data_IF_874510005533
#
_entry.id   IF_874510005533
#
_cell.length_a   1.000
_cell.length_b   1.000
_cell.length_c   1.000
_cell.angle_alpha   90.00
_cell.angle_beta   90.00
_cell.angle_gamma   90.00
#
_symmetry.space_group_name_H-M   'P 1'
#
loop_
_entity.id
_entity.type
_entity.pdbx_description
1 polymer ?
#
# COMPACT_ATOMS: atom_id res chain seq x y z
N UNK A 1 17.84 -25.42 12.70
CA UNK A 1 18.99 -25.39 12.09
C UNK A 1 18.90 -24.76 10.62
N UNK A 2 19.44 -23.80 10.97
CA UNK A 2 19.71 -22.39 9.26
C UNK A 2 20.16 -22.79 8.80
N UNK A 3 19.70 -23.66 6.88
CA UNK A 3 20.71 -23.57 5.85
C UNK A 3 20.82 -22.24 5.31
N UNK A 4 21.38 -21.17 5.52
CA UNK A 4 22.00 -20.35 4.76
C UNK A 4 22.01 -20.48 3.72
N UNK A 5 21.29 -20.32 2.64
CA UNK A 5 21.40 -20.57 1.25
C UNK A 5 22.25 -19.28 0.28
N UNK A 6 22.82 -19.52 -0.88
CA UNK A 6 23.40 -18.34 -2.04
C UNK A 6 21.95 -17.75 -1.85
N UNK A 7 22.82 -16.12 -2.13
CA UNK A 7 22.17 -15.21 -2.63
C UNK A 7 22.35 -15.07 -4.28
N UNK A 8 21.57 -14.98 -5.05
CA UNK A 8 22.19 -14.82 -6.37
C UNK A 8 21.93 -13.45 -6.86
N UNK A 9 22.99 -13.16 -7.34
CA UNK A 9 23.54 -11.58 -7.30
C UNK A 9 22.23 -11.03 -8.54
N UNK A 10 22.42 -11.68 -9.54
CA UNK A 10 20.96 -11.00 -10.89
C UNK A 10 18.92 -10.94 -10.20
N UNK A 11 19.26 -11.89 -9.07
CA UNK A 11 18.10 -11.72 -8.75
C UNK A 11 18.10 -10.52 -7.52
N UNK A 12 19.06 -10.61 -6.55
CA UNK A 12 19.34 -9.48 -5.04
C UNK A 12 20.08 -7.99 -5.32
N UNK A 13 20.81 -8.10 -6.52
CA UNK A 13 21.94 -7.24 -6.62
C UNK A 13 21.47 -5.56 -6.72
N UNK A 14 20.46 -5.53 -7.14
CA UNK A 14 19.86 -4.29 -7.33
C UNK A 14 19.16 -4.18 -6.02
N UNK A 15 18.38 -5.09 -4.82
CA UNK A 15 18.23 -4.65 -3.55
C UNK A 15 19.65 -4.63 -2.45
N UNK A 16 20.55 -4.95 -2.86
CA UNK A 16 21.91 -5.57 -1.95
C UNK A 16 22.86 -3.89 -2.05
N UNK A 17 22.39 -3.34 -3.44
CA UNK A 17 22.81 -1.48 -3.53
C UNK A 17 22.29 -0.72 -3.42
N UNK A 18 20.97 -0.96 -3.51
CA UNK A 18 20.16 0.49 -3.11
C UNK A 18 19.50 0.41 -1.33
N UNK A 19 19.42 -0.97 -0.49
CA UNK A 19 19.45 -1.04 0.62
C UNK A 19 19.45 -2.84 1.01
N UNK A 20 20.94 -2.44 1.58
CA UNK A 20 22.08 -3.64 1.75
C UNK A 20 21.41 -3.91 3.08
N UNK A 21 20.69 -3.05 4.17
CA UNK A 21 19.95 -3.93 5.43
C UNK A 21 18.89 -4.34 5.33
N UNK A 22 18.57 -4.49 4.32
CA UNK A 22 17.65 -5.44 3.89
C UNK A 22 18.05 -7.11 4.41
N UNK A 23 19.22 -7.73 3.71
CA UNK A 23 19.74 -9.10 4.66
C UNK A 23 20.24 -8.86 5.62
N UNK A 24 20.16 -7.61 6.46
CA UNK A 24 20.98 -8.02 7.88
C UNK A 24 19.87 -7.57 8.99
N UNK A 25 18.49 -7.46 8.73
CA UNK A 25 17.44 -7.46 9.46
C UNK A 25 16.97 -8.40 10.12
N UNK A 26 16.25 -8.85 10.66
CA UNK A 26 16.11 -9.53 11.45
C UNK A 26 14.43 -10.66 10.30
N UNK A 27 14.06 -9.64 10.28
CA UNK A 27 13.22 -9.72 9.60
C UNK A 27 12.75 -8.84 8.47
N UNK A 28 12.93 -9.12 7.30
CA UNK A 28 12.75 -8.25 5.78
C UNK A 28 11.17 -8.10 5.78
N UNK A 29 10.72 -6.93 5.51
CA UNK A 29 9.26 -7.02 4.77
C UNK A 29 9.62 -5.75 3.75
N UNK A 30 9.11 -7.02 2.44
CA UNK A 30 9.20 -6.66 1.48
C UNK A 30 7.88 -6.01 0.31
N UNK A 31 7.95 -4.81 0.48
CA UNK A 31 6.75 -3.97 0.16
C UNK A 31 6.62 -3.92 -1.86
N UNK A 32 5.79 -3.78 -1.94
CA UNK A 32 5.76 -3.23 -3.74
C UNK A 32 6.42 -1.93 -4.39
N UNK A 33 6.24 -1.27 -3.63
CA UNK A 33 6.55 0.26 -3.53
C UNK A 33 6.42 0.96 -2.42
N UNK A 34 7.28 2.57 -2.98
CA UNK A 34 6.69 3.58 -1.80
C UNK A 34 6.21 3.73 -1.02
N UNK A 35 4.65 3.47 -1.47
CA UNK A 35 3.57 4.15 -1.12
C UNK A 35 3.62 2.69 0.30
N UNK A 36 2.97 1.09 -0.01
CA UNK A 36 2.94 0.10 0.82
C UNK A 36 4.27 0.09 1.84
N UNK A 37 5.43 0.79 1.57
CA UNK A 37 6.27 1.13 2.69
C UNK A 37 6.26 1.75 3.75
N UNK A 38 5.43 3.47 3.36
CA UNK A 38 4.87 4.06 4.21
C UNK A 38 4.27 3.70 5.02
N UNK A 39 2.98 2.86 3.78
CA UNK A 39 1.68 2.34 4.79
C UNK A 39 2.21 1.08 5.55
N UNK A 40 2.69 0.48 5.42
CA UNK A 40 3.46 -0.98 6.71
C UNK A 40 4.09 -0.25 7.49
N UNK A 41 5.00 0.51 7.50
CA UNK A 41 6.07 1.22 8.51
C UNK A 41 4.86 1.73 9.78
N UNK A 42 3.76 2.70 9.30
CA UNK A 42 3.22 3.41 10.08
C UNK A 42 2.49 2.41 10.93
N UNK A 43 2.20 1.34 9.95
CA UNK A 43 0.87 0.27 10.80
C UNK A 43 1.72 -0.50 12.19
N UNK A 44 2.81 -1.06 11.37
CA UNK A 44 4.04 -1.49 12.63
C UNK A 44 4.49 -0.72 13.64
N UNK A 45 4.70 0.54 13.56
CA UNK A 45 5.13 1.55 14.74
C UNK A 45 3.85 1.56 15.38
N UNK A 46 2.32 1.68 15.35
CA UNK A 46 1.53 1.56 15.78
C UNK A 46 1.44 0.15 16.59
N UNK A 47 1.99 -1.16 16.26
CA UNK A 47 1.80 -2.17 16.76
C UNK A 47 2.69 -2.43 17.71
N UNK A 48 4.15 -1.57 17.22
CA UNK A 48 5.45 -1.72 18.45
C UNK A 48 5.37 -0.56 19.40
N UNK A 49 4.50 0.07 19.20
CA UNK A 49 4.78 1.68 19.80
C UNK A 49 6.43 2.64 19.67
N UNK A 50 6.87 1.83 18.32
CA UNK A 50 8.31 2.43 18.72
C UNK A 50 8.53 2.29 17.09
N UNK A 51 9.56 2.72 16.79
CA UNK A 51 10.29 2.19 15.23
C UNK A 51 10.69 0.40 14.85
N UNK A 52 9.84 0.04 13.89
CA UNK A 52 10.32 -1.49 13.66
C UNK A 52 11.79 -1.66 13.63
N UNK A 53 13.29 -0.84 13.35
CA UNK A 53 13.87 -1.06 13.13
C UNK A 53 14.74 -1.63 14.62
N UNK A 54 13.63 -1.18 15.98
CA UNK A 54 14.34 -1.44 17.09
C UNK A 54 14.33 -2.86 17.65
N UNK A 55 13.31 -3.29 16.64
CA UNK A 55 13.03 -5.20 16.92
C UNK A 55 14.00 -5.71 15.87
N UNK A 56 14.77 -4.96 15.25
CA UNK A 56 14.80 -5.74 13.89
C UNK A 56 14.50 -5.91 12.63
N UNK A 57 13.12 -4.76 12.57
CA UNK A 57 11.99 -5.21 11.42
C UNK A 57 12.67 -4.39 10.60
N UNK A 58 12.50 -4.44 9.15
CA UNK A 58 12.97 -3.66 8.43
C UNK A 58 12.05 -3.32 6.97
N UNK A 59 11.11 -2.44 6.79
CA UNK A 59 10.31 -2.47 5.77
C UNK A 59 10.89 -1.95 4.35
N UNK A 60 11.17 -3.05 3.42
CA UNK A 60 11.76 -2.36 2.18
C UNK A 60 10.94 -2.10 0.90
N UNK A 61 11.43 -1.30 -0.10
CA UNK A 61 11.40 -1.37 -1.36
C UNK A 61 11.21 -2.03 -2.19
N UNK A 62 10.58 -3.39 -2.58
CA UNK A 62 10.83 -4.13 -3.90
C UNK A 62 10.99 -4.04 -4.76
N UNK A 63 10.46 -2.37 -5.27
CA UNK A 63 10.87 -1.55 -6.65
C UNK A 63 10.21 -2.31 -8.08
N UNK A 64 8.85 -2.35 -7.74
CA UNK A 64 7.69 -3.05 -8.44
C UNK A 64 7.72 -4.66 -8.44
N UNK A 65 6.35 -4.58 -8.83
CA UNK A 65 5.94 -6.26 -8.73
C UNK A 65 7.00 -7.66 -9.35
N UNK A 66 7.51 -7.32 -10.42
CA UNK A 66 8.33 -8.54 -11.12
C UNK A 66 9.61 -8.48 -10.06
N UNK A 67 10.37 -7.32 -9.39
CA UNK A 67 11.33 -7.46 -8.80
C UNK A 67 10.71 -8.05 -7.33
N UNK A 68 10.06 -6.91 -6.80
CA UNK A 68 9.24 -8.20 -5.37
C UNK A 68 9.62 -9.34 -5.34
N UNK A 69 8.60 -9.95 -6.36
CA UNK A 69 8.60 -11.73 -6.75
C UNK A 69 9.45 -12.25 -6.98
N UNK A 70 10.56 -11.52 -7.91
CA UNK A 70 12.58 -12.47 -7.47
C UNK A 70 13.11 -11.81 -6.74
N UNK A 71 12.74 -11.34 -5.46
CA UNK A 71 13.55 -11.22 -4.58
C UNK A 71 12.98 -11.89 -3.18
N UNK A 72 11.98 -12.19 -3.38
CA UNK A 72 11.28 -13.03 -2.15
C UNK A 72 11.34 -14.35 -2.47
N UNK A 73 11.51 -14.77 -3.77
CA UNK A 73 11.89 -16.21 -3.80
C UNK A 73 13.62 -16.61 -3.72
N UNK A 74 14.34 -15.30 -4.03
CA UNK A 74 15.60 -15.63 -3.41
C UNK A 74 15.51 -15.67 -2.19
N UNK A 75 15.28 -14.66 -1.37
CA UNK A 75 15.17 -14.97 0.35
C UNK A 75 14.70 -16.00 0.66
N UNK A 76 13.51 -16.93 0.25
CA UNK A 76 13.24 -18.41 0.46
C UNK A 76 14.05 -19.39 0.04
N UNK A 77 14.87 -19.24 -0.94
CA UNK A 77 15.80 -20.54 -1.36
C UNK A 77 16.93 -19.87 -0.06
N UNK A 78 17.62 -18.88 -0.02
CA UNK A 78 18.56 -18.37 0.99
C UNK A 78 18.33 -18.60 2.12
N UNK A 79 16.93 -19.15 2.93
CA UNK A 79 16.63 -19.22 4.14
C UNK A 79 16.41 -18.37 5.24
N UNK A 80 16.20 -17.21 4.17
CA UNK A 80 16.23 -15.66 5.26
C UNK A 80 14.74 -15.63 5.35
N UNK A 81 14.45 -15.35 6.83
CA UNK A 81 13.33 -14.86 7.20
C UNK A 81 12.75 -13.59 6.57
N UNK A 82 11.24 -13.42 5.90
CA UNK A 82 10.96 -12.31 5.17
C UNK A 82 9.63 -12.52 5.09
N UNK A 83 8.73 -11.01 4.72
CA UNK A 83 7.56 -11.24 4.78
C UNK A 83 7.66 -9.96 3.83
N UNK A 84 5.82 -10.43 2.69
CA UNK A 84 6.16 -9.01 2.10
C UNK A 84 4.51 -8.49 2.02
N UNK A 85 3.95 -7.80 1.68
CA UNK A 85 3.03 -7.08 0.65
C UNK A 85 3.06 -6.74 -0.31
N UNK A 86 1.79 -7.18 -1.30
CA UNK A 86 2.15 -6.97 -3.00
C UNK A 86 0.48 -7.00 -3.51
N UNK A 87 0.27 -5.80 -4.46
CA UNK A 87 -0.65 -5.89 -5.18
C UNK A 87 -1.20 -6.88 -6.38
N UNK A 88 -2.82 -7.13 -6.63
CA UNK A 88 -3.14 -7.92 -7.20
C UNK A 88 -3.47 -7.34 -8.37
N UNK A 89 -2.77 -6.91 -9.73
CA UNK A 89 -3.49 -5.93 -10.86
C UNK A 89 -3.82 -7.20 -11.80
N UNK A 90 -3.32 -8.28 -11.10
CA UNK A 90 -3.90 -9.37 -12.24
C UNK A 90 -3.01 -10.23 -13.25
N UNK A 91 -2.02 -9.47 -13.43
CA UNK A 91 -0.84 -10.01 -14.21
C UNK A 91 -0.11 -11.26 -14.17
N UNK A 92 -0.45 -11.68 -12.95
CA UNK A 92 0.65 -12.62 -12.52
C UNK A 92 -0.14 -14.29 -11.23
N UNK A 93 -0.96 -14.23 -11.93
CA UNK A 93 -1.73 -15.11 -10.74
C UNK A 93 -1.03 -16.48 -10.39
N UNK A 94 -0.49 -17.31 -10.76
CA UNK A 94 -0.13 -18.50 -10.64
C UNK A 94 2.02 -18.12 -9.50
N UNK A 95 2.01 -17.15 -9.52
CA UNK A 95 3.63 -16.89 -8.79
C UNK A 95 3.07 -16.21 -7.39
N UNK A 96 2.37 -16.02 -7.24
CA UNK A 96 2.18 -15.13 -5.87
C UNK A 96 1.31 -16.64 -4.84
N UNK A 97 0.27 -17.20 -5.73
CA UNK A 97 -0.11 -18.45 -5.32
C UNK A 97 0.46 -19.05 -4.00
N UNK A 98 1.97 -19.44 -5.16
CA UNK A 98 3.21 -20.93 -4.82
C UNK A 98 3.45 -19.76 -3.59
N UNK A 99 4.09 -18.82 -3.71
CA UNK A 99 4.79 -18.49 -2.75
C UNK A 99 3.67 -18.19 -1.21
N UNK A 100 3.03 -17.78 -1.42
CA UNK A 100 1.57 -17.44 -0.21
C UNK A 100 1.83 -18.85 0.31
N UNK A 101 1.29 -19.99 -0.01
CA UNK A 101 1.32 -21.67 0.17
C UNK A 101 2.69 -22.03 0.74
N UNK A 102 3.83 -21.27 0.36
CA UNK A 102 5.23 -21.38 1.26
C UNK A 102 5.16 -20.40 2.82
N UNK A 103 4.95 -18.99 2.76
CA UNK A 103 5.22 -18.08 3.53
C UNK A 103 3.94 -18.11 4.33
N UNK A 104 3.13 -18.42 4.40
CA UNK A 104 1.59 -18.68 4.83
C UNK A 104 0.92 -17.11 5.15
N UNK A 105 0.83 -16.45 6.50
CA UNK A 105 0.28 -15.03 6.94
C UNK A 105 1.91 -14.26 6.97
N UNK A 106 3.61 -14.77 6.73
CA UNK A 106 3.97 -13.44 5.92
C UNK A 106 4.11 -12.96 4.62
N UNK A 107 2.96 -13.55 4.00
CA UNK A 107 2.59 -12.98 2.98
C UNK A 107 1.71 -12.11 2.48
N UNK A 108 1.08 -11.03 2.16
CA UNK A 108 0.00 -10.80 2.27
C UNK A 108 -0.28 -10.12 0.59
N UNK A 109 -1.22 -10.98 -0.10
CA UNK A 109 -1.49 -10.12 -1.74
C UNK A 109 -3.11 -9.60 -1.48
N UNK A 110 -3.15 -8.35 -2.00
CA UNK A 110 -4.60 -8.05 -2.02
C UNK A 110 -5.31 -9.08 -2.78
N UNK A 111 -6.75 -9.18 -3.12
CA UNK A 111 -7.35 -10.13 -3.27
C UNK A 111 -7.73 -9.35 -4.96
N UNK A 112 -7.61 -8.00 -4.95
CA UNK A 112 -7.67 -7.26 -6.38
C UNK A 112 -6.84 -5.92 -6.38
N UNK A 113 -6.81 -5.56 -7.41
CA UNK A 113 -6.06 -4.12 -7.53
C UNK A 113 -4.98 -4.02 -6.57
N UNK A 114 -4.67 -2.85 -6.31
CA UNK A 114 -3.62 -2.09 -5.42
C UNK A 114 -3.79 -1.54 -4.07
N UNK A 115 -2.99 -1.00 -3.34
CA UNK A 115 -3.05 -0.44 -2.05
C UNK A 115 -4.00 0.56 -2.08
N UNK A 116 -4.00 1.55 -2.49
CA UNK A 116 -5.02 2.66 -2.41
C UNK A 116 -6.44 1.95 -2.87
N UNK A 117 -6.26 1.36 -3.63
CA UNK A 117 -7.65 0.80 -4.00
C UNK A 117 -8.23 -0.38 -2.31
N UNK A 118 -7.46 -0.63 -2.23
CA UNK A 118 -7.84 -1.75 -1.44
C UNK A 118 -8.21 -1.34 -0.08
N UNK A 119 -7.13 0.17 0.49
CA UNK A 119 -7.32 0.74 1.66
C UNK A 119 -8.55 1.85 1.13
N UNK A 120 -8.93 2.77 0.37
CA UNK A 120 -9.68 3.46 0.33
C UNK A 120 -10.89 2.97 0.40
N UNK A 121 -11.26 1.82 -0.24
CA UNK A 121 -12.55 1.13 -0.40
C UNK A 121 -13.06 0.54 1.17
N UNK A 122 -12.13 0.62 2.21
CA UNK A 122 -12.94 0.38 3.54
C UNK A 122 -13.09 1.72 4.35
N UNK A 123 -12.38 2.74 3.89
CA UNK A 123 -13.26 3.74 4.42
C UNK A 123 -14.60 3.97 3.93
N UNK A 124 -15.74 4.54 5.25
CA UNK A 124 -17.05 4.86 4.61
C UNK A 124 -17.51 6.15 4.20
N UNK A 125 -18.15 5.97 3.54
CA UNK A 125 -18.60 6.74 1.94
C UNK A 125 -18.98 8.00 2.56
N UNK A 126 -19.41 8.64 3.77
CA UNK A 126 -19.45 9.63 4.15
C UNK A 126 -18.10 10.66 4.57
N UNK A 127 -17.04 9.40 4.56
CA UNK A 127 -15.92 10.24 4.97
C UNK A 127 -14.91 10.21 4.35
N UNK A 128 -15.14 9.97 3.01
CA UNK A 128 -14.51 10.24 1.50
C UNK A 128 -13.64 11.48 1.37
N UNK A 129 -15.29 12.43 2.20
CA UNK A 129 -14.61 14.10 1.64
C UNK A 129 -12.97 14.46 2.93
N UNK A 130 -13.23 13.75 3.96
CA UNK A 130 -12.16 14.34 4.80
C UNK A 130 -11.30 13.43 4.27
N UNK A 131 -10.91 12.32 3.46
CA UNK A 131 -9.58 11.57 2.51
C UNK A 131 -9.22 12.58 2.16
N UNK A 132 -9.62 13.43 1.21
CA UNK A 132 -9.64 14.26 0.35
C UNK A 132 -8.41 15.44 0.45
N UNK A 133 -8.98 15.91 1.76
CA UNK A 133 -8.07 16.63 2.51
C UNK A 133 -8.95 18.03 3.34
N UNK A 134 -8.68 19.08 4.10
CA UNK A 134 -9.52 19.86 4.61
C UNK A 134 -8.56 21.12 4.34
N UNK A 135 -9.52 22.30 3.80
CA UNK A 135 -9.32 23.67 3.37
C UNK A 135 -7.87 23.68 3.77
N UNK A 136 -6.97 24.44 3.46
CA UNK A 136 -5.55 24.30 3.84
C UNK A 136 -4.81 23.59 3.94
N UNK A 137 -4.81 22.23 3.80
CA UNK A 137 -3.93 21.24 3.75
C UNK A 137 -3.38 21.35 2.17
N UNK A 138 -2.11 21.43 1.90
CA UNK A 138 -0.59 21.16 0.80
C UNK A 138 -1.44 20.62 -0.65
N UNK A 139 -2.15 19.64 -0.33
CA UNK A 139 -2.64 18.77 -1.71
C UNK A 139 -4.26 18.36 -1.88
N UNK A 140 -4.65 19.45 -1.00
CA UNK A 140 -6.30 19.10 -1.11
C UNK A 140 -6.83 19.91 -2.18
N UNK A 141 -5.79 21.37 -2.40
CA UNK A 141 -6.12 21.64 -4.02
C UNK A 141 -5.67 21.13 -5.22
N UNK A 142 -4.67 20.05 -5.21
CA UNK A 142 -4.58 19.32 -6.38
C UNK A 142 -5.32 18.48 -6.78
N UNK A 143 -6.03 17.48 -5.15
CA UNK A 143 -6.46 16.16 -5.36
C UNK A 143 -8.08 17.24 -5.90
N UNK A 144 -8.73 17.74 -5.57
CA UNK A 144 -10.07 18.39 -6.13
C UNK A 144 -9.79 18.86 -7.33
N UNK A 145 -8.39 19.52 -7.76
CA UNK A 145 -8.31 19.66 -8.98
C UNK A 145 -8.43 18.13 -10.07
N UNK A 146 -7.60 17.47 -9.32
CA UNK A 146 -7.52 16.39 -10.12
C UNK A 146 -9.07 15.52 -10.71
N UNK A 147 -9.76 15.61 -9.43
CA UNK A 147 -11.68 14.99 -9.26
C UNK A 147 -12.41 16.28 -10.17
N UNK A 148 -12.33 16.68 -10.09
CA UNK A 148 -13.02 18.63 -11.04
C UNK A 148 -12.63 17.66 -12.72
N UNK A 149 -11.69 17.33 -13.02
CA UNK A 149 -11.03 16.89 -14.35
C UNK A 149 -11.74 15.70 -14.46
N UNK A 150 -11.27 14.64 -13.79
CA UNK A 150 -12.12 13.31 -14.02
C UNK A 150 -13.60 13.58 -13.77
N UNK A 151 -14.37 13.83 -13.23
CA UNK A 151 -15.89 14.11 -13.00
C UNK A 151 -16.36 15.10 -14.38
N UNK A 152 -15.50 15.92 -14.94
CA UNK A 152 -15.94 16.79 -16.06
C UNK A 152 -16.56 17.81 -15.41
N UNK A 153 -17.06 17.88 -13.90
CA UNK A 153 -17.18 19.35 -13.45
C UNK A 153 -16.54 21.06 -13.59
N UNK A 154 -17.78 21.41 -13.20
CA UNK A 154 -17.23 23.09 -13.95
C UNK A 154 -16.35 23.41 -12.60
N UNK A 155 -16.36 23.55 -11.65
CA UNK A 155 -15.67 24.08 -10.40
C UNK A 155 -15.06 23.25 -9.63
N UNK A 156 -14.32 23.59 -8.73
CA UNK A 156 -13.07 22.99 -8.10
C UNK A 156 -13.58 22.66 -6.43
N UNK A 157 -14.79 22.19 -6.26
CA UNK A 157 -15.64 22.04 -5.21
C UNK A 157 -16.36 20.77 -5.43
N UNK A 158 -16.73 20.52 -4.28
CA UNK A 158 -17.40 18.96 -3.75
C UNK A 158 -18.84 18.99 -4.27
N UNK A 159 -19.42 19.85 -4.03
CA UNK A 159 -20.76 20.33 -4.67
C UNK A 159 -20.93 19.83 -6.00
N UNK A 160 -19.63 20.57 -6.85
CA UNK A 160 -19.89 20.68 -8.24
C UNK A 160 -19.20 19.07 -8.79
N UNK A 161 -18.29 18.66 -8.03
CA UNK A 161 -17.84 17.20 -8.74
C UNK A 161 -19.08 16.52 -8.19
N UNK A 162 -19.61 16.16 -6.95
CA UNK A 162 -20.92 15.59 -6.99
C UNK A 162 -21.77 15.83 -7.74
N UNK A 163 -22.01 17.28 -8.09
CA UNK A 163 -23.07 17.56 -8.85
C UNK A 163 -22.87 16.50 -10.43
N UNK A 164 -22.10 16.78 -10.74
CA UNK A 164 -21.04 16.30 -12.47
C UNK A 164 -20.94 14.72 -12.21
N UNK A 165 -21.39 13.92 -10.75
CA UNK A 165 -21.59 12.34 -11.06
C UNK A 165 -23.04 12.13 -10.65
N UNK A 166 -23.89 12.40 -10.98
CA UNK A 166 -24.99 12.07 -10.88
C UNK A 166 -25.45 11.91 -11.99
N UNK A 167 -26.39 10.85 -12.66
CA UNK A 167 -26.66 9.74 -13.65
C UNK A 167 -25.13 9.25 -14.44
N UNK A 168 -23.75 9.59 -13.78
CA UNK A 168 -22.62 8.95 -14.29
C UNK A 168 -22.28 7.48 -13.83
N UNK A 169 -23.03 6.69 -13.08
CA UNK A 169 -23.21 5.56 -12.24
C UNK A 169 -21.97 5.50 -11.10
N UNK A 170 -21.09 6.54 -11.45
CA UNK A 170 -20.03 6.13 -10.01
C UNK A 170 -19.98 7.17 -8.96
N UNK A 171 -19.90 6.96 -7.71
CA UNK A 171 -19.83 7.71 -6.77
C UNK A 171 -18.12 8.32 -6.44
N UNK A 172 -17.93 9.27 -5.60
CA UNK A 172 -17.04 9.62 -5.35
C UNK A 172 -15.90 9.34 -4.72
N UNK A 173 -16.03 7.85 -4.07
CA UNK A 173 -15.50 6.98 -3.13
C UNK A 173 -14.63 6.52 -5.13
N UNK A 174 -15.65 6.01 -6.05
CA UNK A 174 -14.61 5.08 -6.66
C UNK A 174 -13.58 6.30 -7.57
N UNK A 175 -14.37 7.61 -7.75
CA UNK A 175 -13.59 8.49 -8.48
C UNK A 175 -11.96 9.23 -7.86
N UNK A 176 -12.73 8.63 -6.48
CA UNK A 176 -10.97 9.47 -5.48
C UNK A 176 -10.53 7.99 -5.71
N UNK A 177 -10.76 6.47 -5.45
CA UNK A 177 -9.83 5.69 -5.72
C UNK A 177 -8.96 5.40 -7.83
N UNK A 178 -9.92 5.88 -8.09
CA UNK A 178 -9.51 6.02 -9.56
C UNK A 178 -8.21 7.24 -9.79
N UNK A 179 -8.56 8.13 -8.98
CA UNK A 179 -7.23 9.78 -9.24
C UNK A 179 -6.52 8.94 -8.19
N UNK A 180 -5.97 8.26 -6.92
CA UNK A 180 -5.62 7.88 -5.94
C UNK A 180 -4.79 7.28 -6.95
N UNK A 181 -5.11 5.59 -7.35
CA UNK A 181 -4.29 4.40 -8.27
C UNK A 181 -3.78 5.22 -9.42
N UNK A 182 -4.38 6.15 -10.33
CA UNK A 182 -3.60 6.87 -11.55
C UNK A 182 -4.28 5.93 -12.26
N UNK A 183 -5.24 5.71 -12.13
CA UNK A 183 -6.09 4.79 -13.40
C UNK A 183 -6.32 5.66 -14.63
N UNK A 184 -6.06 5.38 -15.80
CA UNK A 184 -6.02 5.85 -17.27
C UNK A 184 -7.67 5.95 -17.91
N UNK A 185 -8.09 5.02 -16.81
CA UNK A 185 -9.65 4.77 -17.69
C UNK A 185 -10.97 5.54 -17.80
N UNK A 186 -11.18 5.77 -19.21
CA UNK A 186 -12.15 7.06 -18.61
C UNK A 186 -11.09 8.06 -19.70
N UNK A 187 -9.92 8.14 -19.56
CA UNK A 187 -9.09 9.34 -19.95
C UNK A 187 -9.75 9.85 -21.53
N UNK A 188 -9.54 11.03 -21.68
CA UNK A 188 -9.75 11.58 -23.25
C UNK A 188 -8.87 10.73 -23.96
N UNK A 189 -8.72 11.12 -25.20
CA UNK A 189 -8.00 10.44 -26.04
C UNK A 189 -6.25 11.02 -25.95
N UNK A 190 -5.25 10.45 -25.64
CA UNK A 190 -3.67 11.13 -25.59
C UNK A 190 -3.08 11.52 -23.89
N UNK A 191 -4.37 11.56 -23.22
CA UNK A 191 -4.55 12.14 -21.89
C UNK A 191 -4.40 11.61 -20.78
N UNK A 192 -4.35 10.01 -21.20
CA UNK A 192 -3.79 9.07 -20.52
C UNK A 192 -2.40 8.53 -18.94
N UNK A 193 -1.86 9.66 -19.89
CA UNK A 193 -0.49 10.30 -18.66
C UNK A 193 -0.56 10.93 -18.37
N UNK A 194 -1.49 12.18 -18.47
CA UNK A 194 -1.89 13.19 -17.26
C UNK A 194 -2.65 12.63 -16.15
N UNK A 195 -3.96 11.83 -16.79
CA UNK A 195 -4.54 10.81 -15.82
C UNK A 195 -3.78 10.15 -14.54
N UNK A 196 -2.74 9.48 -15.66
CA UNK A 196 -1.66 8.49 -14.30
C UNK A 196 -0.66 9.20 -13.57
N UNK A 197 -0.04 10.69 -13.91
CA UNK A 197 0.29 11.22 -12.70
C UNK A 197 -0.53 11.71 -11.94
N UNK A 198 -1.94 12.30 -12.00
CA UNK A 198 -2.33 12.57 -10.74
C UNK A 198 -2.62 11.94 -9.60
N UNK A 199 -1.68 10.43 -9.69
CA UNK A 199 -1.48 9.77 -8.76
C UNK A 199 -0.76 10.19 -7.66
N UNK A 200 0.54 11.26 -8.53
CA UNK A 200 1.66 12.23 -7.42
C UNK A 200 0.73 12.63 -6.31
N UNK A 201 -0.07 13.09 -6.40
CA UNK A 201 -1.06 14.47 -5.48
C UNK A 201 -1.78 13.56 -4.71
N UNK A 202 -1.28 12.17 -4.24
CA UNK A 202 -2.42 11.04 -3.33
C UNK A 202 -1.37 10.68 -2.32
N UNK A 203 -1.08 9.22 -2.66
CA UNK A 203 -0.49 8.85 -1.61
C UNK A 203 1.21 7.93 -2.35
N UNK A 204 1.79 8.50 -3.45
CA UNK A 204 2.75 7.64 -4.41
C UNK A 204 3.89 8.73 -4.13
N UNK A 205 3.90 8.02 -2.09
CA UNK A 205 5.53 8.21 -1.79
C UNK A 205 5.34 7.68 -0.35
N UNK A 206 6.66 7.52 0.58
CA UNK A 206 6.62 6.80 1.99
C UNK A 206 5.74 7.88 2.96
N UNK A 207 5.92 9.12 2.46
CA UNK A 207 4.52 9.66 3.85
C UNK A 207 3.59 9.61 3.03
N UNK A 208 2.93 9.58 1.76
CA UNK A 208 2.02 9.26 1.24
C UNK A 208 0.99 7.86 1.88
N UNK A 209 2.01 7.25 1.79
CA UNK A 209 1.59 5.33 2.04
C UNK A 209 1.41 5.82 3.79
N UNK A 210 2.59 6.03 4.52
CA UNK A 210 1.66 6.57 5.99
C UNK A 210 0.67 7.70 6.12
N UNK A 211 0.55 8.85 5.61
CA UNK A 211 -0.83 9.45 5.62
C UNK A 211 -2.06 8.62 5.01
N UNK A 212 -2.14 7.66 4.42
CA UNK A 212 -3.29 6.86 4.00
C UNK A 212 -3.48 5.72 5.31
N UNK A 213 -2.46 5.42 5.48
CA UNK A 213 -2.78 4.65 6.78
C UNK A 213 -3.54 5.19 7.84
N UNK A 214 -2.54 6.27 8.14
CA UNK A 214 -3.19 7.02 9.50
C UNK A 214 -4.85 7.55 9.54
N UNK A 215 -5.24 8.25 7.90
CA UNK A 215 -6.31 8.67 7.50
C UNK A 215 -7.82 7.15 7.17
N UNK A 216 -6.90 6.02 7.00
CA UNK A 216 -7.60 5.05 7.08
C UNK A 216 -8.47 4.42 8.32
N UNK A 217 -7.50 4.43 8.99
CA UNK A 217 -7.48 4.30 10.50
C UNK A 217 -8.75 5.15 11.50
N UNK A 218 -7.91 6.75 10.99
CA UNK A 218 -8.79 7.88 11.99
C UNK A 218 -10.62 8.00 11.39
N UNK A 219 -10.34 7.48 10.23
CA UNK A 219 -11.75 7.64 9.26
C UNK A 219 -12.65 6.23 8.99
N UNK A 220 -12.01 5.59 10.26
CA UNK A 220 -13.48 4.46 10.45
C UNK A 220 -13.11 3.03 9.44
N UNK A 221 -12.16 3.33 8.36
CA UNK A 221 -11.66 2.00 8.01
C UNK A 221 -11.16 0.83 8.59
N UNK A 222 -10.47 0.94 9.49
CA UNK A 222 -9.82 -0.15 10.06
C UNK A 222 -10.25 -1.69 10.58
N UNK A 223 -11.67 -1.13 10.53
CA UNK A 223 -12.98 -2.65 10.91
C UNK A 223 -12.33 -3.60 9.26
N UNK A 224 -12.57 -2.76 8.73
CA UNK A 224 -12.51 -3.77 7.33
C UNK A 224 -11.55 -4.36 7.13
N UNK A 225 -10.36 -3.11 7.07
CA UNK A 225 -8.69 -3.46 6.77
C UNK A 225 -8.15 -4.72 7.78
N UNK A 226 -8.60 -5.01 9.18
CA UNK A 226 -8.24 -5.48 10.49
C UNK A 226 -8.24 -6.78 9.70
N UNK A 227 -9.13 -7.42 9.31
CA UNK A 227 -9.48 -8.54 9.32
C UNK A 227 -8.38 -9.58 7.89
N UNK A 228 -7.91 -8.53 7.35
CA UNK A 228 -6.93 -8.70 6.12
C UNK A 228 -5.29 -8.83 6.47
N UNK A 229 -5.24 -7.22 7.37
CA UNK A 229 -3.65 -7.06 7.39
C UNK A 229 -3.51 -7.66 9.08
N UNK A 230 -4.31 -8.38 9.70
CA UNK A 230 -3.83 -8.17 11.20
C UNK A 230 -3.10 -9.89 10.75
N UNK A 231 -3.22 -10.55 10.37
CA UNK A 231 -2.57 -11.74 9.86
C UNK A 231 -1.21 -11.74 9.27
N UNK A 232 -0.99 -10.73 8.72
CA UNK A 232 0.34 -10.01 7.97
C UNK A 232 1.19 -10.11 9.46
N UNK A 233 0.85 -8.86 10.27
CA UNK A 233 1.67 -8.06 11.31
C UNK A 233 1.53 -9.22 12.18
N UNK A 234 0.69 -9.99 12.76
CA UNK A 234 1.21 -10.64 13.64
C UNK A 234 1.95 -11.85 13.45
N UNK A 235 2.36 -12.39 11.90
CA UNK A 235 3.19 -12.83 11.53
C UNK A 235 4.80 -12.28 11.60
N UNK A 236 4.76 -11.00 11.13
CA UNK A 236 5.78 -10.07 11.25
C UNK A 236 5.70 -10.21 12.94
N UNK A 237 5.36 -10.18 13.66
CA UNK A 237 5.95 -9.72 15.03
C UNK A 237 6.32 -11.06 15.72
N UNK A 238 5.46 -12.01 15.79
CA UNK A 238 5.65 -13.16 16.05
C UNK A 238 7.25 -13.73 15.79
N UNK A 239 7.46 -13.54 14.15
CA UNK A 239 8.85 -13.87 13.91
C UNK A 239 10.02 -13.11 14.72
N UNK A 240 9.75 -11.97 15.63
CA UNK A 240 10.87 -11.33 16.59
C UNK A 240 10.62 -11.16 18.35
N UNK A 241 9.53 -12.51 18.07
CA UNK A 241 9.19 -13.48 19.51
C UNK A 241 7.92 -12.44 20.41
N UNK A 242 7.32 -11.36 19.01
CA UNK A 242 6.33 -10.21 19.68
C UNK A 242 4.74 -10.68 19.53
N UNK A 243 4.20 -10.04 20.05
CA UNK A 243 2.41 -10.45 19.49
C UNK A 243 2.29 -9.16 19.47
N UNK A 244 0.77 -8.96 18.60
CA UNK A 244 0.25 -7.93 18.89
C UNK A 244 -1.07 -7.85 19.73
N UNK A 245 -0.75 -5.94 20.30
CA UNK A 245 -2.17 -5.77 21.40
C UNK A 245 -3.25 -6.02 21.23
N UNK A 246 -4.59 -6.76 22.27
CA UNK A 246 -5.30 -7.49 22.30
C UNK A 246 -6.01 -6.28 21.20
N UNK A 247 -6.21 -5.04 21.79
CA UNK A 247 -6.87 -3.76 21.14
C UNK A 247 -6.40 -3.05 20.08
N UNK A 248 -4.85 -3.55 19.26
CA UNK A 248 -4.63 -3.10 17.94
C UNK A 248 -5.38 -2.20 16.79
N UNK A 249 -5.38 -1.63 16.40
CA UNK A 249 -4.83 0.00 17.05
C UNK A 249 -5.63 0.55 18.14
N UNK A 250 -4.63 0.90 19.02
CA UNK A 250 -5.29 1.82 20.27
C UNK A 250 -5.81 3.02 19.78
N UNK A 251 -7.13 3.42 19.04
CA UNK A 251 -7.14 4.45 18.13
C UNK A 251 -8.79 4.89 19.62
#
# INVERSE_FOLDING_TARGET
SGRLGSLPSELVGKQQKNDPETFLSRVAVIAEGVTEVGFLNHILELALGCAPLDHGIRVCNGQGNDHTGKLLKALDKAGLTFAGLADNEGVKVGNWAALKGKMGDLLLQWEEGCTEEAVISAIPDDQIPALIGLEGENMTGNRLQHLKVRAGAKERTLDSINAALVGSGKNLKRLVIEAASGSSDGAPEGEGKAWKSHSSSWFKSESGGAELAQKAISLGGWHDLSARLLPLIAAILASVGLTVAENFPDV
#
